data_IF_914844370416
#
_entry.id   IF_914844370416
#
_cell.length_a   1.000
_cell.length_b   1.000
_cell.length_c   1.000
_cell.angle_alpha   90.00
_cell.angle_beta   90.00
_cell.angle_gamma   90.00
#
_symmetry.space_group_name_H-M   'P 1'
#
loop_
_entity.id
_entity.type
_entity.pdbx_description
1 polymer ?
#
# COMPACT_ATOMS: atom_id res chain seq x y z
N UNK A 1 17.44 11.92 8.22
CA UNK A 1 16.20 12.08 6.93
C UNK A 1 15.24 11.57 7.43
N UNK A 2 14.02 12.40 7.39
CA UNK A 2 13.24 12.16 7.84
C UNK A 2 12.31 11.34 7.16
N UNK A 3 11.57 10.45 7.25
CA UNK A 3 10.60 9.69 6.68
C UNK A 3 9.98 10.35 4.93
N UNK A 4 9.67 10.93 5.44
CA UNK A 4 9.18 11.58 4.48
C UNK A 4 10.51 12.25 2.94
N UNK A 5 11.10 12.39 3.69
CA UNK A 5 12.44 12.98 2.66
C UNK A 5 13.00 11.68 1.99
N UNK A 6 13.13 10.35 2.58
CA UNK A 6 13.90 9.22 2.15
C UNK A 6 12.48 9.12 1.35
N UNK A 7 11.22 8.61 1.05
CA UNK A 7 10.15 8.61 0.17
C UNK A 7 10.27 9.50 -0.94
N UNK A 8 10.03 11.13 -0.62
CA UNK A 8 10.26 11.96 -1.75
C UNK A 8 12.01 11.74 -2.65
N UNK A 9 12.72 11.29 -1.95
CA UNK A 9 13.99 10.91 -2.69
C UNK A 9 14.19 9.77 -3.41
N UNK A 10 13.14 9.11 -3.61
CA UNK A 10 13.03 8.02 -4.24
C UNK A 10 12.88 8.39 -5.82
N UNK A 11 13.33 7.32 -6.85
CA UNK A 11 13.13 7.81 -8.25
C UNK A 11 11.76 7.15 -8.75
N UNK A 12 10.65 7.87 -9.76
CA UNK A 12 9.61 7.52 -10.81
C UNK A 12 10.00 6.21 -11.64
N UNK A 13 9.19 5.18 -11.54
CA UNK A 13 9.32 4.17 -12.78
C UNK A 13 8.58 2.88 -12.41
N UNK A 14 9.07 1.99 -13.12
CA UNK A 14 8.49 0.88 -13.22
C UNK A 14 9.59 -0.10 -11.95
N UNK A 15 8.73 -1.19 -11.03
CA UNK A 15 9.16 -1.77 -10.05
C UNK A 15 9.07 -3.08 -10.39
N UNK A 16 10.32 -3.88 -10.15
CA UNK A 16 10.78 -5.19 -10.04
C UNK A 16 9.09 -5.68 -9.04
N UNK A 17 8.46 -6.54 -9.66
CA UNK A 17 8.16 -7.51 -8.67
C UNK A 17 8.47 -8.21 -7.91
N UNK A 18 9.77 -8.60 -8.15
CA UNK A 18 10.44 -10.10 -7.68
C UNK A 18 11.17 -9.05 -6.50
N UNK A 19 11.29 -8.03 -6.87
CA UNK A 19 12.30 -7.26 -5.75
C UNK A 19 11.47 -6.50 -4.59
N UNK A 20 10.27 -6.51 -4.98
CA UNK A 20 8.95 -6.17 -3.87
C UNK A 20 8.92 -7.28 -2.99
N UNK A 21 8.35 -8.64 -3.43
CA UNK A 21 8.48 -9.53 -2.90
C UNK A 21 9.38 -10.00 -1.94
N UNK A 22 10.59 -9.86 -1.98
CA UNK A 22 12.18 -9.62 -1.54
C UNK A 22 12.21 -8.96 -0.14
N UNK A 23 10.96 -8.02 -0.22
CA UNK A 23 10.90 -7.18 0.58
C UNK A 23 9.82 -7.08 1.74
N UNK A 24 9.02 -8.11 1.30
CA UNK A 24 7.81 -8.59 2.51
C UNK A 24 8.13 -9.72 3.33
N UNK A 25 8.25 -9.24 4.38
CA UNK A 25 8.26 -10.34 5.75
C UNK A 25 7.24 -11.26 5.64
N UNK A 26 7.74 -12.06 6.45
CA UNK A 26 6.41 -13.61 6.51
C UNK A 26 5.43 -13.13 7.19
N UNK A 27 4.45 -11.81 8.16
CA UNK A 27 3.69 -11.62 8.68
C UNK A 27 2.64 -11.15 7.49
N UNK A 28 2.92 -10.46 6.28
CA UNK A 28 2.61 -9.63 5.25
C UNK A 28 2.01 -11.24 4.69
N UNK A 29 2.17 -12.31 4.64
CA UNK A 29 1.62 -13.61 4.12
C UNK A 29 -0.07 -13.70 4.52
N UNK A 30 0.14 -13.34 6.05
CA UNK A 30 -1.30 -13.41 6.89
C UNK A 30 -2.37 -12.60 6.68
N UNK A 31 -2.04 -11.45 5.61
CA UNK A 31 -2.81 -10.03 5.50
C UNK A 31 -3.11 -10.49 3.74
N UNK A 32 -4.54 -10.27 4.18
CA UNK A 32 -5.77 -10.45 2.77
C UNK A 32 -5.50 -9.56 2.11
N UNK A 33 -5.24 -8.97 1.02
CA UNK A 33 -5.36 -7.11 0.60
C UNK A 33 -6.83 -7.53 -0.20
N UNK A 34 -7.25 -6.12 -0.47
CA UNK A 34 -8.24 -5.82 -1.44
C UNK A 34 -7.77 -4.77 -2.05
N UNK A 35 -7.36 -4.83 -3.52
CA UNK A 35 -6.97 -3.60 -4.32
C UNK A 35 -7.59 -2.74 -5.06
N UNK A 36 -7.25 -1.58 -5.05
CA UNK A 36 -8.59 -0.34 -5.77
C UNK A 36 -7.69 -0.16 -6.72
N UNK A 37 -8.11 -0.42 -7.95
CA UNK A 37 -7.28 0.40 -8.95
C UNK A 37 -8.67 1.24 -9.82
N UNK A 38 -8.21 2.47 -10.79
CA UNK A 38 -8.47 2.83 -11.68
C UNK A 38 -8.24 4.47 -12.18
N UNK A 39 -9.18 5.08 -12.70
CA UNK A 39 -8.45 5.97 -13.42
C UNK A 39 -9.23 8.02 -12.38
N UNK A 40 -10.20 7.58 -11.52
CA UNK A 40 -10.85 8.33 -10.90
C UNK A 40 -11.57 7.57 -9.58
N UNK A 41 -11.55 8.07 -8.49
CA UNK A 41 -13.09 7.91 -7.64
C UNK A 41 -12.10 6.93 -6.66
N UNK A 42 -10.58 6.13 -6.66
CA UNK A 42 -9.65 5.17 -5.96
C UNK A 42 -9.54 5.46 -4.28
N UNK A 43 -9.49 6.79 -4.02
CA UNK A 43 -8.88 7.25 -2.86
C UNK A 43 -10.35 6.67 -1.69
N UNK A 44 -11.62 7.55 -2.18
CA UNK A 44 -13.08 7.77 -1.79
C UNK A 44 -13.52 5.78 -1.67
N UNK A 45 -12.90 5.19 -2.97
CA UNK A 45 -13.76 3.85 -2.87
C UNK A 45 -12.72 3.04 -1.73
N UNK A 46 -11.50 3.13 -1.67
CA UNK A 46 -10.78 2.67 -0.30
C UNK A 46 -10.94 2.58 1.12
N UNK A 47 -11.06 4.16 0.93
CA UNK A 47 -11.79 4.51 2.55
C UNK A 47 -12.97 4.37 2.58
N UNK A 48 -13.90 3.75 1.82
CA UNK A 48 -15.80 3.55 1.90
C UNK A 48 -15.32 2.00 2.50
N UNK A 49 -14.09 1.38 1.89
CA UNK A 49 -13.94 -0.41 1.77
C UNK A 49 -13.66 -0.56 3.43
N UNK A 50 -12.65 0.45 3.43
CA UNK A 50 -12.08 0.19 4.96
C UNK A 50 -12.88 0.42 6.42
N UNK A 51 -13.32 1.44 6.05
CA UNK A 51 -14.41 1.91 6.95
C UNK A 51 -15.50 1.14 7.40
N UNK A 52 -15.94 0.23 5.99
CA UNK A 52 -17.18 -0.90 6.22
C UNK A 52 -16.46 -2.14 6.77
N UNK A 53 -15.35 -2.71 6.25
CA UNK A 53 -14.60 -3.48 7.11
C UNK A 53 -13.93 -3.30 8.41
N UNK A 54 -13.29 -2.14 8.52
CA UNK A 54 -13.85 -1.99 10.45
C UNK A 54 -14.68 -1.97 11.16
N UNK A 55 -15.97 -1.64 10.83
CA UNK A 55 -17.01 -1.59 11.47
C UNK A 55 -17.62 -2.98 11.44
N UNK A 56 -17.39 -3.75 10.57
CA UNK A 56 -17.51 -5.39 10.89
C UNK A 56 -16.62 -5.96 12.28
N UNK A 57 -15.72 -5.53 12.70
CA UNK A 57 -15.07 -5.85 13.71
C UNK A 57 -13.96 -6.30 13.15
N UNK A 58 -13.45 -6.14 11.90
CA UNK A 58 -12.02 -6.97 11.32
C UNK A 58 -11.01 -5.66 11.64
N UNK A 59 -9.83 -6.06 12.12
CA UNK A 59 -8.54 -5.31 11.97
C UNK A 59 -7.99 -5.07 10.56
N UNK A 60 -8.48 -3.59 10.15
CA UNK A 60 -8.08 -3.45 8.74
C UNK A 60 -7.56 -2.27 8.45
N UNK A 61 -6.30 -2.82 7.56
CA UNK A 61 -5.31 -1.59 7.13
C UNK A 61 -6.08 -0.61 5.88
N UNK A 62 -5.31 0.41 5.66
CA UNK A 62 -6.08 1.20 4.69
C UNK A 62 -4.75 1.97 3.88
N UNK A 63 -3.99 1.91 2.65
CA UNK A 63 -3.15 2.67 2.22
C UNK A 63 -3.82 3.60 1.02
N UNK A 64 -3.07 4.62 1.01
CA UNK A 64 -4.29 5.68 -0.07
C UNK A 64 -3.09 6.27 -0.93
N UNK A 65 -3.26 6.64 -2.30
CA UNK A 65 -2.21 7.91 -2.60
C UNK A 65 -2.77 9.60 -2.22
N UNK A 66 -1.96 10.59 -2.09
CA UNK A 66 -1.84 11.60 -2.03
C UNK A 66 -1.03 12.50 -1.98
N UNK A 67 -1.29 13.61 -1.38
CA UNK A 67 0.17 14.27 -1.15
C UNK A 67 0.27 15.02 0.45
N UNK A 68 -0.54 13.92 1.12
CA UNK A 68 -0.01 13.99 2.59
C UNK A 68 1.19 13.47 2.74
N UNK A 69 2.03 13.42 4.20
CA UNK A 69 2.73 12.76 4.57
C UNK A 69 2.34 11.19 4.72
N UNK A 70 2.86 10.15 4.52
CA UNK A 70 2.91 8.66 4.38
C UNK A 70 2.60 8.50 5.45
N UNK A 71 2.39 8.94 6.99
CA UNK A 71 2.18 7.84 7.80
C UNK A 71 0.51 8.41 7.95
N UNK A 72 0.17 9.49 7.23
CA UNK A 72 -1.24 9.91 7.20
C UNK A 72 -2.16 9.12 6.57
N UNK A 73 -1.37 8.33 5.08
CA UNK A 73 -1.75 7.75 4.34
C UNK A 73 -2.00 6.38 4.25
N UNK A 74 -1.14 5.95 5.37
CA UNK A 74 -1.08 4.29 6.14
C UNK A 74 -1.99 4.41 7.10
N UNK A 75 -3.06 3.82 7.65
CA UNK A 75 -4.07 3.83 8.54
C UNK A 75 -4.34 2.13 8.83
N UNK A 76 -4.32 1.96 10.18
CA UNK A 76 -4.74 0.86 10.87
C UNK A 76 -6.41 1.09 11.77
N UNK A 77 -7.48 0.50 11.40
CA UNK A 77 -8.39 0.78 12.11
C UNK A 77 -8.77 2.26 12.23
N UNK A 78 -8.59 2.81 11.61
CA UNK A 78 -9.03 4.61 10.81
C UNK A 78 -8.04 5.25 11.46
N UNK A 79 -7.07 4.88 11.90
CA UNK A 79 -5.77 5.80 12.84
C UNK A 79 -4.67 5.79 12.08
N UNK A 80 -4.02 6.71 11.98
CA UNK A 80 -2.55 6.98 11.42
C UNK A 80 -1.80 5.74 11.50
N UNK A 81 -0.94 5.72 11.12
CA UNK A 81 -0.13 4.08 11.65
C UNK A 81 1.13 4.88 12.45
N UNK A 82 1.65 4.03 13.56
CA UNK A 82 2.59 4.19 14.17
C UNK A 82 3.80 4.68 13.83
N UNK A 83 4.12 6.28 13.78
CA UNK A 83 5.66 6.54 13.46
C UNK A 83 6.83 5.98 13.84
N UNK A 84 6.82 5.27 14.85
CA UNK A 84 7.70 4.02 15.52
C UNK A 84 7.57 2.55 14.08
N UNK A 85 6.67 2.30 13.68
CA UNK A 85 6.46 1.17 13.10
C UNK A 85 6.88 1.84 11.74
N UNK A 86 6.54 2.32 11.17
CA UNK A 86 6.75 3.04 9.95
C UNK A 86 8.40 3.31 9.56
N UNK A 87 8.86 4.50 10.96
CA UNK A 87 10.31 4.81 10.49
C UNK A 87 11.01 3.47 10.05
N UNK A 88 10.72 2.20 11.30
CA UNK A 88 11.65 0.46 11.24
C UNK A 88 11.09 -0.02 9.99
N UNK A 89 10.28 0.53 9.22
CA UNK A 89 9.53 -0.45 7.89
C UNK A 89 10.53 0.83 6.85
N UNK A 90 11.09 1.98 7.48
CA UNK A 90 11.68 2.54 5.83
C UNK A 90 13.09 2.45 6.16
N UNK A 91 13.81 2.65 7.07
CA UNK A 91 14.76 2.09 7.73
C UNK A 91 15.23 0.11 6.88
N UNK A 92 14.19 -0.84 6.85
CA UNK A 92 14.43 -1.65 6.21
C UNK A 92 14.41 -1.55 4.92
N UNK A 93 13.75 -0.61 3.80
CA UNK A 93 13.65 -0.05 2.83
C UNK A 93 14.61 0.21 2.37
N UNK A 94 15.39 1.28 3.42
CA UNK A 94 16.64 2.26 2.92
C UNK A 94 18.08 0.90 2.91
N UNK A 95 17.58 0.10 3.41
CA UNK A 95 18.80 -0.62 3.44
C UNK A 95 18.95 -1.86 2.53
N UNK A 96 18.04 -1.61 1.39
CA UNK A 96 18.02 -2.33 0.04
C UNK A 96 18.18 -1.77 -0.91
N UNK A 97 18.02 -2.41 -2.08
CA UNK A 97 18.58 -1.82 -3.63
C UNK A 97 16.90 -0.82 -3.69
N UNK A 98 17.19 0.53 -3.90
CA UNK A 98 15.86 2.07 -4.41
C UNK A 98 14.75 0.82 -4.94
N UNK A 99 13.48 1.20 -4.18
CA UNK A 99 12.31 0.83 -5.53
C UNK A 99 12.04 2.56 -6.40
N UNK A 100 11.43 2.31 -7.00
CA UNK A 100 10.88 3.08 -7.42
C UNK A 100 9.61 3.73 -5.86
N UNK A 101 9.31 5.24 -5.97
CA UNK A 101 8.43 5.53 -4.98
C UNK A 101 7.15 4.80 -5.12
N UNK A 102 6.26 4.88 -5.88
CA UNK A 102 4.86 4.26 -5.87
C UNK A 102 4.73 2.94 -5.38
N UNK A 103 6.09 2.10 -5.48
CA UNK A 103 6.25 0.71 -5.16
C UNK A 103 6.51 0.71 -3.78
N UNK A 104 7.21 1.43 -3.17
CA UNK A 104 8.57 2.00 -1.78
C UNK A 104 7.18 1.87 -1.64
N UNK A 105 6.29 3.03 -1.18
CA UNK A 105 5.22 2.76 -0.30
C UNK A 105 4.33 2.05 -0.02
N UNK A 106 3.93 1.43 -1.62
CA UNK A 106 2.60 0.43 -1.45
C UNK A 106 3.63 -0.91 -0.45
N UNK A 107 4.94 -1.18 -0.74
CA UNK A 107 5.86 -2.02 0.04
C UNK A 107 5.83 -1.69 1.42
N UNK A 108 6.00 -0.60 1.71
CA UNK A 108 6.03 0.06 3.58
C UNK A 108 4.69 -0.27 4.12
N UNK A 109 3.65 -0.01 3.51
CA UNK A 109 2.80 0.04 3.88
C UNK A 109 1.56 -1.69 4.21
N UNK A 110 2.61 -2.48 2.87
CA UNK A 110 2.14 -3.71 3.27
C UNK A 110 3.07 -4.12 4.62
N UNK A 111 4.20 -3.87 4.44
CA UNK A 111 5.05 -4.38 5.82
C UNK A 111 4.00 -3.82 6.87
N UNK A 112 3.96 -2.70 7.25
CA UNK A 112 3.32 -2.15 8.47
C UNK A 112 2.00 -2.81 8.58
N UNK A 113 0.89 -3.36 7.69
CA UNK A 113 -0.04 -3.96 7.83
C UNK A 113 0.36 -5.59 8.37
N UNK A 114 1.18 -6.41 7.98
CA UNK A 114 1.54 -7.49 8.51
C UNK A 114 1.99 -7.09 9.74
N UNK A 115 2.57 -6.48 10.08
CA UNK A 115 3.55 -6.30 11.48
C UNK A 115 2.35 -5.75 12.35
N UNK A 116 1.31 -5.05 11.87
CA UNK A 116 0.19 -4.62 12.88
C UNK A 116 -0.88 -5.59 13.02
N UNK A 117 -0.91 -6.81 12.57
CA UNK A 117 -1.43 -7.78 12.78
C UNK A 117 -2.77 -7.51 12.25
N UNK A 118 -2.49 -6.86 10.72
CA UNK A 118 -4.20 -6.81 10.18
C UNK A 118 -4.80 -7.91 9.45
N UNK A 119 -5.96 -8.15 9.11
CA UNK A 119 -6.84 -9.18 8.82
C UNK A 119 -6.77 -8.98 7.00
N UNK A 120 -7.38 -7.92 7.11
CA UNK A 120 -7.62 -7.71 5.83
C UNK A 120 -6.94 -5.80 5.88
N UNK A 121 -6.21 -5.49 4.67
CA UNK A 121 -5.89 -4.31 3.73
C UNK A 121 -6.57 -4.19 2.56
N UNK A 122 -6.66 -2.73 2.37
CA UNK A 122 -7.91 -2.25 1.21
C UNK A 122 -6.54 -1.40 1.00
N UNK A 123 -6.20 -1.54 -0.22
CA UNK A 123 -4.54 -0.38 -0.78
C UNK A 123 -5.17 0.33 -2.15
N UNK A 124 -4.91 1.19 -2.29
CA UNK A 124 -5.22 2.19 -3.48
C UNK A 124 -3.98 1.43 -4.46
N UNK A 125 -3.56 0.94 -5.75
CA UNK A 125 -3.20 0.40 -6.53
C UNK A 125 -2.59 1.56 -7.33
N UNK A 126 -1.45 2.22 -7.29
CA UNK A 126 -0.75 3.44 -8.08
C UNK A 126 -0.50 3.16 -9.46
N UNK A 127 -0.36 1.90 -10.00
CA UNK A 127 -0.16 1.00 -11.06
C UNK A 127 -0.88 -0.52 -11.01
N UNK A 128 -2.04 -1.26 -11.41
CA UNK A 128 -2.50 -2.01 -11.52
C UNK A 128 -1.42 -3.36 -11.30
N UNK A 129 -0.32 -3.07 -12.12
CA UNK A 129 0.88 -4.06 -12.38
C UNK A 129 1.32 -4.71 -10.59
N UNK A 130 1.33 -3.86 -10.16
CA UNK A 130 1.59 -3.91 -8.75
C UNK A 130 1.01 -4.86 -7.58
N UNK A 131 -0.10 -5.19 -8.03
CA UNK A 131 -0.83 -6.18 -7.20
C UNK A 131 -0.45 -7.72 -7.25
N UNK A 132 0.21 -7.87 -8.08
CA UNK A 132 1.13 -8.77 -8.68
C UNK A 132 2.23 -9.01 -7.11
N UNK A 133 2.57 -7.69 -6.47
CA UNK A 133 3.60 -8.10 -5.76
C UNK A 133 3.00 -8.73 -4.15
N UNK A 134 1.99 -8.20 -4.10
CA UNK A 134 0.72 -9.05 -2.59
C UNK A 134 0.79 -10.14 -2.70
N UNK A 135 1.08 -10.74 -1.34
CA UNK A 135 0.81 -12.90 -1.34
C UNK A 135 -0.69 -12.85 -1.48
N UNK A 136 -1.39 -12.15 -1.22
CA UNK A 136 -2.65 -12.45 -1.43
C UNK A 136 -4.16 -11.17 -1.63
N UNK A 137 -4.19 -11.52 -2.78
CA UNK A 137 -5.24 -10.24 -3.57
C UNK A 137 -6.61 -10.84 -4.16
N UNK A 138 -7.46 -11.23 -3.53
CA UNK A 138 -8.73 -11.98 -4.45
C UNK A 138 -9.15 -11.30 -4.92
N UNK A 139 -9.35 -10.12 -4.40
CA UNK A 139 -10.36 -9.45 -4.90
C UNK A 139 -9.55 -7.80 -5.43
N UNK A 140 -9.47 -7.33 -6.38
CA UNK A 140 -9.54 -5.80 -6.99
C UNK A 140 -10.59 -5.05 -7.60
N UNK A 141 -10.98 -4.07 -7.22
CA UNK A 141 -12.02 -2.56 -7.35
C UNK A 141 -11.34 -1.95 -8.41
N UNK A 142 -11.93 -2.05 -9.52
CA UNK A 142 -11.93 -1.07 -10.34
C UNK A 142 -13.12 -0.09 -10.70
N UNK A 143 -12.98 1.34 -10.19
CA UNK A 143 -13.56 2.29 -10.12
C UNK A 143 -14.40 2.82 -11.61
N UNK A 144 -13.11 3.63 -12.18
CA UNK A 144 -13.06 3.89 -13.32
C UNK A 144 -12.16 3.64 -14.16
N UNK A 145 -12.55 3.34 -15.93
CA UNK A 145 -11.18 2.96 -16.80
C UNK A 145 -11.81 4.06 -17.92
N UNK A 146 -10.53 4.83 -17.82
CA UNK A 146 -9.95 5.93 -18.48
C UNK A 146 -9.14 5.20 -20.09
N UNK A 147 -8.87 6.53 -20.74
CA UNK A 147 -8.11 5.73 -22.29
C UNK A 147 -6.63 5.04 -21.47
N UNK A 148 -6.10 5.78 -20.27
CA UNK A 148 -4.83 5.46 -19.59
C UNK A 148 -4.53 4.25 -19.29
N UNK A 149 -5.39 3.95 -18.06
CA UNK A 149 -5.56 2.90 -17.61
C UNK A 149 -5.77 1.81 -18.78
N UNK A 150 -6.18 1.32 -20.07
CA UNK A 150 -6.31 0.24 -21.00
C UNK A 150 -4.70 0.32 -21.12
N UNK A 151 -3.81 1.11 -21.45
CA UNK A 151 -2.44 0.52 -21.71
C UNK A 151 -1.90 -0.26 -20.65
N UNK A 152 -2.48 -0.50 -19.58
CA UNK A 152 -1.81 -0.81 -18.16
C UNK A 152 -2.59 -2.39 -17.81
N UNK A 153 -3.48 -2.96 -18.69
CA UNK A 153 -4.24 -3.98 -18.15
C UNK A 153 -3.82 -4.77 -19.48
#
# INVERSE_FOLDING_TARGET
>A
MTIDSYFASLPDGFASIEQMRDLLPAPVQKVTFVGVAGTAGKTAVAAFLAATLHAQGIRTGLYHAGCEPLAKRIRIDGAPVDEGLLSLTAQALSAAEPLPRDAAELTAAARCFGEAGCTLAVVELPDAGLAAALPQMPVCAVTAVGPLLLYYF
#
